data_IF_599237273724
#
_entry.id   IF_599237273724
#
_cell.length_a   1.000
_cell.length_b   1.000
_cell.length_c   1.000
_cell.angle_alpha   90.00
_cell.angle_beta   90.00
_cell.angle_gamma   90.00
#
_symmetry.space_group_name_H-M   'P 1'
#
loop_
_entity.id
_entity.type
_entity.pdbx_description
1 polymer ?
#
# COMPACT_ATOMS: atom_id res chain seq x y z
N UNK A 1 -40.00 -50.56 -63.87
CA UNK A 1 -38.78 -50.07 -63.30
C UNK A 1 -39.19 -48.92 -62.48
N UNK A 2 -39.63 -48.61 -61.52
CA UNK A 2 -39.88 -47.90 -60.90
C UNK A 2 -38.47 -47.11 -60.19
N UNK A 3 -38.28 -45.83 -60.41
CA UNK A 3 -37.34 -45.23 -59.43
C UNK A 3 -37.47 -44.05 -58.22
N UNK A 4 -38.72 -45.03 -58.01
CA UNK A 4 -39.50 -44.03 -56.45
C UNK A 4 -38.91 -44.31 -55.17
N UNK A 5 -37.74 -45.15 -55.03
CA UNK A 5 -36.84 -45.70 -53.98
C UNK A 5 -35.95 -45.35 -53.49
N UNK A 6 -35.54 -44.21 -54.11
CA UNK A 6 -34.03 -43.49 -53.80
C UNK A 6 -33.79 -42.32 -53.31
N UNK A 7 -35.24 -41.43 -52.81
CA UNK A 7 -35.25 -40.33 -52.09
C UNK A 7 -35.71 -40.92 -50.29
N UNK A 8 -34.02 -41.32 -50.27
CA UNK A 8 -34.01 -41.29 -48.72
C UNK A 8 -33.33 -40.18 -47.91
N UNK A 9 -34.33 -39.62 -47.47
CA UNK A 9 -34.16 -38.36 -46.68
C UNK A 9 -32.90 -38.06 -45.81
N UNK A 10 -31.89 -37.53 -46.30
CA UNK A 10 -30.78 -36.78 -45.57
C UNK A 10 -31.32 -35.80 -45.08
N UNK A 11 -31.55 -35.62 -43.87
CA UNK A 11 -31.95 -34.96 -43.26
C UNK A 11 -30.87 -34.54 -42.04
N UNK A 12 -30.20 -34.03 -42.84
CA UNK A 12 -28.71 -33.48 -41.98
C UNK A 12 -29.33 -32.15 -41.90
N UNK A 13 -28.79 -32.66 -40.42
CA UNK A 13 -29.28 -31.76 -39.26
C UNK A 13 -28.69 -30.30 -39.23
N UNK A 14 -29.62 -29.39 -39.85
CA UNK A 14 -29.55 -27.79 -39.89
C UNK A 14 -28.44 -27.54 -38.57
N UNK A 15 -27.32 -27.26 -38.28
CA UNK A 15 -26.52 -27.04 -36.94
C UNK A 15 -27.38 -25.24 -37.56
N UNK A 16 -28.20 -25.01 -36.21
CA UNK A 16 -28.45 -23.80 -36.17
C UNK A 16 -27.25 -22.71 -35.47
N UNK A 17 -26.86 -22.06 -36.07
CA UNK A 17 -24.92 -21.67 -35.30
C UNK A 17 -25.96 -20.09 -35.28
N UNK A 18 -26.34 -20.01 -33.49
CA UNK A 18 -26.20 -19.38 -32.78
C UNK A 18 -24.99 -18.46 -32.57
N UNK A 19 -24.54 -17.67 -33.32
CA UNK A 19 -23.39 -16.69 -33.49
C UNK A 19 -23.47 -15.33 -32.67
N UNK A 20 -22.66 -14.32 -32.04
CA UNK A 20 -23.24 -13.27 -30.73
C UNK A 20 -22.95 -12.28 -32.26
N UNK A 21 -23.64 -11.01 -32.15
CA UNK A 21 -23.48 -9.93 -33.02
C UNK A 21 -22.02 -9.43 -32.65
N UNK A 22 -21.33 -8.33 -33.62
CA UNK A 22 -20.08 -8.08 -33.25
C UNK A 22 -21.09 -6.73 -32.48
N UNK A 23 -22.08 -6.18 -32.66
CA UNK A 23 -22.66 -5.33 -32.23
C UNK A 23 -23.25 -5.17 -31.14
N UNK A 24 -23.20 -6.79 -30.47
CA UNK A 24 -23.76 -6.98 -29.13
C UNK A 24 -22.56 -6.86 -28.08
N UNK A 25 -21.38 -7.76 -29.03
CA UNK A 25 -19.65 -7.18 -28.31
C UNK A 25 -19.99 -6.10 -28.53
N UNK A 26 -19.52 -5.00 -28.93
CA UNK A 26 -19.02 -3.74 -29.15
C UNK A 26 -20.04 -3.29 -27.59
N UNK A 27 -21.29 -3.12 -27.03
CA UNK A 27 -21.91 -2.76 -26.61
C UNK A 27 -21.42 -2.94 -25.13
N UNK A 28 -21.59 -4.23 -24.90
CA UNK A 28 -20.77 -4.86 -23.42
C UNK A 28 -18.90 -4.44 -23.89
N UNK A 29 -18.17 -4.64 -24.64
CA UNK A 29 -17.10 -3.83 -24.18
C UNK A 29 -17.38 -2.33 -23.79
N UNK A 30 -17.93 -1.45 -24.52
CA UNK A 30 -18.43 0.06 -23.82
C UNK A 30 -19.01 0.44 -22.06
N UNK A 31 -19.38 -1.00 -22.12
CA UNK A 31 -19.99 -0.91 -20.40
C UNK A 31 -19.38 -1.39 -19.69
N UNK A 32 -18.07 -2.70 -19.40
CA UNK A 32 -17.24 -2.43 -19.11
C UNK A 32 -16.10 -2.21 -18.81
N UNK A 33 -15.76 -0.92 -19.93
CA UNK A 33 -15.04 -0.05 -20.39
C UNK A 33 -15.07 1.08 -19.17
N UNK A 34 -16.79 2.03 -19.20
CA UNK A 34 -17.06 2.72 -18.42
C UNK A 34 -16.89 2.23 -16.30
N UNK A 35 -17.60 0.63 -16.64
CA UNK A 35 -17.23 0.34 -14.74
C UNK A 35 -15.95 0.14 -14.48
N UNK A 36 -14.86 -0.48 -15.62
CA UNK A 36 -13.30 -0.08 -14.85
C UNK A 36 -12.96 0.94 -14.87
N UNK A 37 -12.90 1.81 -15.57
CA UNK A 37 -12.80 3.75 -14.97
C UNK A 37 -13.16 3.69 -14.03
N UNK A 38 -14.08 3.42 -13.60
CA UNK A 38 -14.36 4.00 -12.12
C UNK A 38 -14.08 2.51 -10.93
N UNK A 39 -14.10 1.74 -11.21
CA UNK A 39 -13.75 0.40 -10.49
C UNK A 39 -12.42 0.27 -9.93
N UNK A 40 -11.41 0.54 -11.09
CA UNK A 40 -10.24 0.59 -11.05
C UNK A 40 -9.14 1.60 -9.86
N UNK A 41 -9.40 2.75 -10.04
CA UNK A 41 -8.81 3.68 -8.69
C UNK A 41 -9.12 3.39 -8.08
N UNK A 42 -10.68 2.88 -7.76
CA UNK A 42 -11.37 2.87 -6.63
C UNK A 42 -10.60 1.71 -5.73
N UNK A 43 -10.27 0.31 -6.39
CA UNK A 43 -10.11 -0.92 -5.86
C UNK A 43 -8.15 -0.30 -5.62
N UNK A 44 -7.60 0.60 -6.51
CA UNK A 44 -6.40 1.05 -5.54
C UNK A 44 -6.80 1.70 -4.72
N UNK A 45 -6.77 2.70 -3.95
CA UNK A 45 -7.68 3.36 -3.40
C UNK A 45 -8.07 2.21 -1.73
N UNK A 46 -8.77 1.36 -1.90
CA UNK A 46 -9.10 0.13 -1.06
C UNK A 46 -7.54 -0.08 -0.51
N UNK A 47 -7.07 -0.86 -1.11
CA UNK A 47 -5.59 -1.38 -1.28
C UNK A 47 -4.83 -0.46 -0.64
N UNK A 48 -4.66 0.74 -1.04
CA UNK A 48 -4.19 1.67 -0.18
C UNK A 48 -3.91 2.19 0.89
N UNK A 49 -5.54 2.14 1.31
CA UNK A 49 -5.34 2.17 2.74
C UNK A 49 -5.42 1.02 3.79
N UNK A 50 -5.54 0.20 2.93
CA UNK A 50 -5.21 -1.42 3.86
C UNK A 50 -3.66 -1.47 4.00
N UNK A 51 -2.89 -1.29 3.36
CA UNK A 51 -1.50 -1.29 3.03
C UNK A 51 -1.45 -0.16 4.39
N UNK A 52 -1.44 0.63 3.94
CA UNK A 52 -1.06 2.18 5.15
C UNK A 52 -2.46 1.77 6.72
N UNK A 53 -2.92 0.99 6.60
CA UNK A 53 -3.38 0.55 7.93
C UNK A 53 -3.20 -0.05 8.53
N UNK A 54 -2.02 -1.34 8.14
CA UNK A 54 -1.70 -2.50 8.22
C UNK A 54 -0.03 -2.14 9.17
N UNK A 55 0.60 -0.94 8.28
CA UNK A 55 1.80 -0.02 8.21
C UNK A 55 1.45 0.78 9.73
N UNK A 56 0.43 1.47 9.67
CA UNK A 56 -0.09 2.26 11.32
C UNK A 56 0.17 1.18 12.15
N UNK A 57 -0.71 -0.02 12.32
CA UNK A 57 -0.73 -0.92 13.39
C UNK A 57 0.82 -1.38 13.92
N UNK A 58 1.26 -1.95 12.85
CA UNK A 58 2.71 -1.92 13.18
C UNK A 58 3.58 -1.22 13.91
N UNK A 59 3.61 -0.03 13.33
CA UNK A 59 4.08 1.38 13.89
C UNK A 59 3.55 2.00 15.38
N UNK A 60 2.32 1.15 15.35
CA UNK A 60 1.78 1.88 16.73
C UNK A 60 2.28 1.00 17.75
N UNK A 61 2.52 -0.40 17.31
CA UNK A 61 2.95 -1.19 18.48
C UNK A 61 4.44 -0.89 18.82
N UNK A 62 5.46 -0.13 17.75
CA UNK A 62 6.59 -0.17 18.13
C UNK A 62 6.70 1.83 19.14
N UNK A 63 5.26 2.26 18.65
CA UNK A 63 5.16 3.71 19.48
C UNK A 63 4.82 3.79 21.01
N UNK A 64 4.44 1.96 21.32
CA UNK A 64 3.98 1.82 22.86
C UNK A 64 5.84 1.81 23.59
N UNK A 65 6.69 0.93 22.95
CA UNK A 65 7.60 0.31 23.24
C UNK A 65 8.46 1.67 23.11
N UNK A 66 8.62 2.45 22.69
CA UNK A 66 9.23 3.72 22.28
C UNK A 66 8.54 4.79 24.05
N UNK A 67 7.47 4.56 23.50
CA UNK A 67 6.85 5.02 24.78
C UNK A 67 7.25 4.68 26.59
N UNK A 68 7.25 3.59 26.47
CA UNK A 68 7.49 3.08 27.98
C UNK A 68 9.18 3.31 28.02
N UNK A 69 10.09 2.93 26.95
CA UNK A 69 11.19 3.41 26.92
C UNK A 69 12.00 5.00 27.35
N UNK A 70 11.03 5.88 26.58
CA UNK A 70 11.20 6.89 27.12
C UNK A 70 10.38 7.87 28.57
N UNK A 71 9.87 6.79 29.05
CA UNK A 71 9.21 6.71 30.37
C UNK A 71 10.11 6.80 31.40
N UNK A 72 11.00 5.23 31.24
CA UNK A 72 11.94 4.64 31.76
C UNK A 72 13.18 5.45 32.16
N UNK A 73 13.74 6.08 30.81
CA UNK A 73 15.26 6.71 30.53
C UNK A 73 15.26 7.79 30.08
N UNK A 74 13.87 8.50 30.24
CA UNK A 74 13.82 10.13 30.37
C UNK A 74 14.78 10.87 28.37
N UNK A 75 14.88 9.63 27.94
CA UNK A 75 15.04 9.66 26.35
C UNK A 75 14.46 8.71 25.43
N UNK A 76 14.13 9.41 24.21
CA UNK A 76 13.83 8.45 23.16
C UNK A 76 15.02 7.21 22.69
N UNK A 77 14.79 6.02 22.61
CA UNK A 77 15.34 5.32 21.87
C UNK A 77 16.22 5.58 20.41
N UNK A 78 17.11 5.13 20.48
CA UNK A 78 18.07 5.21 19.33
C UNK A 78 17.71 4.88 17.74
N UNK A 79 17.43 3.69 18.23
CA UNK A 79 17.25 2.17 17.32
C UNK A 79 16.09 1.22 18.03
N UNK A 80 15.88 0.34 17.29
CA UNK A 80 14.89 -0.80 17.86
C UNK A 80 15.03 -1.20 18.83
N UNK A 81 16.48 -2.19 19.04
CA UNK A 81 17.13 -2.64 19.79
C UNK A 81 17.02 -2.01 21.07
N UNK A 82 17.62 -1.02 21.64
CA UNK A 82 17.48 -0.38 22.60
C UNK A 82 16.06 -0.04 22.95
N UNK A 83 14.98 -0.12 22.21
CA UNK A 83 13.76 0.37 22.60
C UNK A 83 13.13 -0.90 22.87
N UNK A 84 13.79 -2.24 22.90
CA UNK A 84 13.15 -3.17 23.54
C UNK A 84 12.43 -4.43 22.05
N UNK A 85 12.32 -3.49 21.40
CA UNK A 85 12.01 -4.53 19.84
C UNK A 85 13.00 -5.22 19.26
N UNK A 86 11.64 -6.45 18.19
CA UNK A 86 13.03 -7.15 17.07
C UNK A 86 13.15 -6.36 16.43
N UNK A 87 14.30 -7.03 15.47
CA UNK A 87 15.16 -6.21 14.89
C UNK A 87 13.99 -5.60 13.50
N UNK A 88 14.38 -4.50 12.51
CA UNK A 88 13.23 -3.84 11.89
C UNK A 88 12.97 -5.46 10.93
N UNK A 89 13.93 -6.24 10.57
CA UNK A 89 13.07 -6.72 9.27
C UNK A 89 12.07 -8.13 9.95
N UNK A 90 12.13 -7.96 10.98
CA UNK A 90 11.36 -8.82 11.69
C UNK A 90 9.96 -8.78 12.08
N UNK A 91 10.14 -7.33 12.15
CA UNK A 91 8.40 -6.48 12.07
C UNK A 91 8.21 -6.18 10.99
N UNK A 92 7.74 -7.08 10.02
CA UNK A 92 6.90 -7.25 8.87
C UNK A 92 5.55 -7.55 8.60
N UNK A 93 5.04 -7.03 7.49
CA UNK A 93 3.59 -7.19 7.21
C UNK A 93 3.32 -8.06 5.97
N UNK A 94 2.14 -8.47 5.28
CA UNK A 94 1.99 -8.43 4.04
C UNK A 94 2.22 -7.48 2.96
N UNK A 95 1.85 -6.35 3.62
CA UNK A 95 2.63 -4.68 2.88
C UNK A 95 3.34 -4.32 3.44
N UNK A 96 4.53 -4.14 4.25
CA UNK A 96 5.02 -3.62 5.16
C UNK A 96 6.89 -4.68 5.18
N UNK A 97 7.28 -4.31 4.84
CA UNK A 97 8.68 -4.94 4.56
C UNK A 97 9.41 -4.17 5.89
N UNK A 98 9.83 -3.53 6.62
CA UNK A 98 9.94 -3.64 7.56
C UNK A 98 9.76 -2.47 8.62
N UNK A 99 9.37 -2.56 9.92
CA UNK A 99 9.52 -1.06 11.10
C UNK A 99 11.07 -1.09 11.22
N UNK A 100 11.77 0.29 11.18
CA UNK A 100 12.85 0.76 11.73
C UNK A 100 12.59 2.30 12.72
N UNK A 101 13.06 2.00 14.31
CA UNK A 101 13.09 3.50 14.65
C UNK A 101 14.53 4.33 13.87
N UNK A 102 14.44 5.74 13.78
CA UNK A 102 15.72 6.40 13.37
C UNK A 102 15.64 7.12 14.30
N UNK A 103 16.37 7.72 15.14
CA UNK A 103 16.86 9.14 15.76
C UNK A 103 17.84 9.77 14.78
N UNK A 104 16.99 11.22 13.79
CA UNK A 104 17.45 12.13 13.46
C UNK A 104 18.60 12.58 14.67
N UNK A 105 19.65 11.86 14.34
CA UNK A 105 20.92 13.15 15.38
C UNK A 105 20.94 14.41 14.73
N UNK A 106 20.10 15.49 15.01
CA UNK A 106 20.63 16.78 15.26
C UNK A 106 21.89 17.06 15.53
N UNK A 107 22.73 17.51 14.76
CA UNK A 107 24.39 17.50 15.24
C UNK A 107 24.78 18.56 15.99
N UNK A 108 24.64 18.06 17.57
CA UNK A 108 24.11 19.09 18.49
C UNK A 108 25.33 20.29 18.24
N UNK A 109 25.76 20.59 17.49
CA UNK A 109 26.80 22.53 17.15
C UNK A 109 25.93 23.54 16.89
N UNK A 110 24.35 23.16 16.75
CA UNK A 110 23.44 24.71 16.26
C UNK A 110 23.99 25.35 18.30
N UNK A 111 24.13 25.48 19.03
CA UNK A 111 23.88 25.80 19.96
C UNK A 111 25.34 26.26 20.77
N UNK A 112 26.50 25.98 20.34
CA UNK A 112 27.83 26.08 21.35
C UNK A 112 28.89 26.92 20.35
N UNK A 113 28.53 27.77 18.99
CA UNK A 113 29.26 28.20 17.99
C UNK A 113 29.26 29.46 17.57
N UNK A 114 28.35 30.20 18.62
CA UNK A 114 28.53 31.47 18.00
C UNK A 114 29.27 32.44 19.71
N UNK A 115 30.08 32.77 19.83
CA UNK A 115 30.72 33.78 20.58
C UNK A 115 29.94 34.98 20.61
N UNK A 116 29.19 36.03 21.36
CA UNK A 116 28.73 37.27 21.25
C UNK A 116 30.31 37.81 21.62
N UNK A 117 30.55 38.58 20.24
CA UNK A 117 31.83 39.42 20.57
C UNK A 117 31.11 40.95 21.62
N UNK A 118 32.11 40.73 22.26
CA UNK A 118 32.04 41.85 23.40
C UNK A 118 30.92 42.26 24.79
N UNK A 119 30.29 41.22 25.35
CA UNK A 119 29.49 41.20 26.59
C UNK A 119 30.33 41.14 27.73
N UNK A 120 30.08 42.50 28.18
CA UNK A 120 30.80 43.05 28.91
C UNK A 120 29.74 43.13 30.43
N UNK A 121 30.01 42.04 31.31
CA UNK A 121 28.63 41.95 32.43
C UNK A 121 29.26 42.95 33.54
N UNK A 122 30.26 43.90 33.21
CA UNK A 122 30.47 45.30 34.41
C UNK A 122 29.49 46.15 33.70
N UNK A 123 29.16 46.28 32.52
CA UNK A 123 27.79 47.10 32.75
C UNK A 123 26.51 47.10 33.47
N UNK A 124 26.41 46.00 34.35
CA UNK A 124 24.95 45.76 35.60
C UNK A 124 25.88 45.62 36.65
N UNK A 125 26.22 46.81 37.17
CA UNK A 125 26.36 46.64 38.73
C UNK A 125 27.19 48.35 39.06
#
# INVERSE_FOLDING_TARGET
>A
MDGSAEQELDSGMKRINFGFTLIELMIVVAIIGVLAAIAIPQYQNYVARAQASEAFSLASGAKTAVAEYFMLNGTFPADNGTAGLSEATDISGNYVESVRLLVEQLPHYFLLLMPIPNFKASQWY
#
